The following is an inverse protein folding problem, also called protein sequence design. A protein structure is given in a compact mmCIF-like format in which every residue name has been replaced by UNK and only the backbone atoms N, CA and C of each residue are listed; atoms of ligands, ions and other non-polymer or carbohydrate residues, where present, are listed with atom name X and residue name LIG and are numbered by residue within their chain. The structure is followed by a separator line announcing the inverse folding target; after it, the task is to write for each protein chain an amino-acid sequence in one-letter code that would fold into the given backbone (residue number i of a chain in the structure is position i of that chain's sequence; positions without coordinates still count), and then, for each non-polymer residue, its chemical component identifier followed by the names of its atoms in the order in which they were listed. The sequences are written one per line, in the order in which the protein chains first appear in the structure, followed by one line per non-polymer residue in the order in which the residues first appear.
data_IF_051966306794
#
_entry.id   IF_051966306794
#
_cell.length_a   1.000
_cell.length_b   1.000
_cell.length_c   1.000
_cell.angle_alpha   90.00
_cell.angle_beta   90.00
_cell.angle_gamma   90.00
#
_symmetry.space_group_name_H-M   'P 1'
#
loop_
_entity.id
_entity.type
_entity.pdbx_description
1 polymer ?
#
# COMPACT_ATOMS: atom_id res chain seq x y z
N UNK A 1 -6.56 36.78 18.87
CA UNK A 1 -6.30 36.02 17.44
C UNK A 1 -6.42 35.38 16.80
N UNK A 2 -6.91 35.73 15.53
CA UNK A 2 -7.02 34.78 14.41
C UNK A 2 -6.38 34.08 13.93
N UNK A 3 -6.48 32.39 14.53
CA UNK A 3 -6.05 31.62 13.68
C UNK A 3 -6.22 30.98 12.10
N UNK A 4 -5.49 31.73 11.27
CA UNK A 4 -5.98 31.71 10.16
C UNK A 4 -5.29 30.00 9.97
N UNK A 5 -6.75 29.11 9.68
CA UNK A 5 -7.16 27.19 9.75
C UNK A 5 -6.25 26.63 8.43
N UNK A 6 -5.11 27.16 8.47
CA UNK A 6 -4.06 26.32 7.34
C UNK A 6 -5.02 24.78 7.50
N UNK A 7 -5.52 24.39 6.43
CA UNK A 7 -5.77 22.41 6.38
C UNK A 7 -4.39 21.85 5.81
N UNK A 8 -3.85 21.06 6.16
CA UNK A 8 -2.94 20.28 6.36
C UNK A 8 -3.56 19.31 4.80
N UNK A 9 -2.36 19.89 4.13
CA UNK A 9 -2.76 18.95 2.42
C UNK A 9 -2.17 17.91 2.25
N UNK A 10 -0.74 17.88 3.12
CA UNK A 10 0.12 16.54 3.40
C UNK A 10 0.46 15.93 4.41
N UNK A 11 0.38 14.39 5.16
CA UNK A 11 1.08 14.23 6.18
C UNK A 11 1.70 13.03 5.82
N UNK A 12 2.98 13.03 6.67
CA UNK A 12 4.01 11.87 6.37
C UNK A 12 4.27 11.34 8.03
N UNK A 13 3.91 10.39 8.75
CA UNK A 13 4.63 9.80 9.67
C UNK A 13 5.05 8.44 9.89
N UNK A 14 6.64 8.78 9.70
CA UNK A 14 7.12 7.27 9.08
C UNK A 14 7.71 7.33 10.73
N UNK A 15 7.67 6.52 11.54
CA UNK A 15 8.34 6.11 12.56
C UNK A 15 8.92 4.63 12.43
N UNK A 16 10.75 4.20 12.44
CA UNK A 16 10.91 2.93 12.44
C UNK A 16 11.57 2.27 13.76
N UNK A 17 11.08 3.06 15.16
CA UNK A 17 12.11 3.04 16.29
C UNK A 17 10.75 2.12 17.23
N UNK A 18 11.00 0.91 18.03
CA UNK A 18 10.21 0.35 18.46
C UNK A 18 9.71 0.54 19.84
N UNK A 19 10.16 2.10 20.12
CA UNK A 19 9.71 2.40 21.71
C UNK A 19 8.37 3.25 21.01
N UNK A 20 7.61 2.81 21.14
CA UNK A 20 6.17 3.16 20.93
C UNK A 20 6.61 4.31 21.77
N UNK A 21 6.27 5.40 21.16
CA UNK A 21 5.97 6.95 21.52
C UNK A 21 4.68 7.35 21.01
N UNK A 22 3.95 6.73 21.95
CA UNK A 22 2.67 7.70 21.02
C UNK A 22 2.39 9.49 21.75
N UNK A 23 3.00 9.92 21.07
CA UNK A 23 3.00 10.91 20.76
C UNK A 23 1.48 11.51 20.18
N UNK A 24 0.86 12.07 21.30
CA UNK A 24 -0.73 12.25 21.30
C UNK A 24 -0.62 13.61 20.33
N UNK A 25 -1.40 13.74 19.45
CA UNK A 25 -1.27 14.73 18.55
C UNK A 25 -2.64 15.64 19.03
N UNK A 26 -2.76 16.11 19.36
CA UNK A 26 -4.11 17.11 19.92
C UNK A 26 -4.30 18.08 18.09
N UNK A 27 -4.88 17.00 17.02
CA UNK A 27 -5.19 17.73 16.14
C UNK A 27 -6.84 18.41 16.36
N UNK A 28 -6.60 19.76 16.22
CA UNK A 28 -7.67 20.66 16.29
C UNK A 28 -8.81 19.74 15.18
N UNK A 29 -10.05 19.93 15.50
CA UNK A 29 -11.05 19.38 15.03
C UNK A 29 -11.27 19.54 13.46
N UNK A 30 -10.77 18.95 12.27
CA UNK A 30 -10.86 19.45 10.91
C UNK A 30 -9.53 19.80 10.48
N UNK A 31 -8.42 19.67 11.06
CA UNK A 31 -7.36 19.80 10.47
C UNK A 31 -6.93 18.79 9.59
N UNK A 32 -7.45 17.58 9.57
CA UNK A 32 -6.88 16.27 8.73
C UNK A 32 -7.87 16.31 7.41
N UNK A 33 -8.48 17.20 7.81
CA UNK A 33 -9.84 17.50 6.72
C UNK A 33 -9.80 17.16 5.01
N UNK A 34 -8.72 18.23 5.28
CA UNK A 34 -8.61 18.38 3.53
C UNK A 34 -7.02 17.39 3.49
N UNK A 35 -6.54 16.87 3.73
CA UNK A 35 -5.52 15.79 3.61
C UNK A 35 -6.12 15.01 2.29
N UNK A 36 -4.60 15.04 1.40
CA UNK A 36 -4.70 14.66 -0.14
C UNK A 36 -3.70 13.88 0.06
N UNK A 37 -2.51 13.59 0.96
CA UNK A 37 -1.62 12.65 0.87
C UNK A 37 -1.69 12.16 2.25
N UNK A 38 -1.19 10.91 2.59
CA UNK A 38 -1.02 10.89 3.58
C UNK A 38 0.18 9.12 3.46
N UNK A 39 1.19 9.38 3.90
CA UNK A 39 2.57 8.21 4.29
C UNK A 39 2.30 8.24 5.73
N UNK A 40 1.96 6.76 6.31
CA UNK A 40 2.46 6.30 7.61
C UNK A 40 3.15 5.01 7.75
N UNK A 41 3.72 4.75 9.22
CA UNK A 41 4.01 2.88 9.15
C UNK A 41 3.14 2.68 10.48
N UNK A 42 2.78 1.41 10.20
CA UNK A 42 1.63 0.49 10.67
C UNK A 42 2.34 0.81 12.56
N UNK A 43 3.05 1.13 13.28
CA UNK A 43 3.10 1.60 14.39
C UNK A 43 2.75 3.19 14.85
N UNK A 44 1.96 3.21 14.26
CA UNK A 44 1.18 4.59 14.20
C UNK A 44 -0.16 4.17 15.22
N UNK A 45 -0.62 5.19 16.31
CA UNK A 45 -1.35 5.02 17.74
C UNK A 45 -2.62 5.07 16.90
N UNK A 46 -3.37 3.89 17.06
CA UNK A 46 -5.10 3.03 16.87
C UNK A 46 -5.83 4.47 16.67
N UNK A 47 -5.92 5.17 17.97
CA UNK A 47 -6.49 6.40 17.82
C UNK A 47 -6.54 7.31 17.13
N UNK A 48 -5.49 7.64 16.41
CA UNK A 48 -5.07 8.37 15.43
C UNK A 48 -5.30 8.33 14.16
N UNK A 49 -5.51 6.78 13.93
CA UNK A 49 -5.74 6.04 12.76
C UNK A 49 -7.24 6.24 12.59
N UNK A 50 -8.01 5.94 13.96
CA UNK A 50 -9.65 5.93 14.01
C UNK A 50 -9.76 7.60 13.49
N UNK A 51 -9.20 8.43 14.02
CA UNK A 51 -9.54 10.27 13.39
C UNK A 51 -9.35 10.46 11.94
N UNK A 52 -8.00 9.83 11.57
CA UNK A 52 -7.97 9.59 10.02
C UNK A 52 -9.01 8.95 9.52
N UNK A 53 -9.73 8.00 9.78
CA UNK A 53 -10.38 7.29 8.95
C UNK A 53 -11.88 8.16 9.18
N UNK A 54 -12.05 8.46 10.26
CA UNK A 54 -13.48 9.34 10.55
C UNK A 54 -13.43 10.97 10.02
N UNK A 55 -12.07 11.48 9.51
CA UNK A 55 -11.74 13.09 9.26
C UNK A 55 -11.16 12.71 7.59
N UNK A 56 -10.80 12.26 7.20
CA UNK A 56 -9.84 12.16 6.07
C UNK A 56 -10.76 11.08 4.99
N UNK A 57 -11.45 11.64 4.48
CA UNK A 57 -12.27 11.47 2.98
C UNK A 57 -11.87 11.08 1.52
N UNK A 58 -10.92 12.20 0.98
CA UNK A 58 -10.58 12.45 0.13
C UNK A 58 -9.19 12.46 -0.16
N UNK A 59 -8.04 11.45 0.41
CA UNK A 59 -7.01 11.13 -0.26
C UNK A 59 -7.08 10.90 -1.35
N UNK A 60 -6.06 11.03 -2.00
CA UNK A 60 -5.74 11.13 -3.22
C UNK A 60 -4.42 9.91 -3.31
N UNK A 61 -3.57 10.02 -2.66
CA UNK A 61 -2.87 9.12 -2.60
C UNK A 61 -2.61 8.40 -0.71
N UNK A 62 -2.52 7.16 -0.19
CA UNK A 62 -2.13 6.55 0.51
C UNK A 62 -0.89 5.64 0.45
N UNK A 63 -0.08 6.16 1.28
CA UNK A 63 1.24 5.06 1.72
C UNK A 63 1.46 4.53 2.92
N UNK A 64 2.16 2.79 3.24
CA UNK A 64 1.80 2.49 4.42
C UNK A 64 2.56 1.63 4.46
N UNK A 65 3.88 1.98 5.52
CA UNK A 65 4.90 1.04 6.01
C UNK A 65 4.64 0.09 7.07
N UNK A 66 4.41 -1.17 6.57
CA UNK A 66 4.04 -1.89 7.69
C UNK A 66 5.24 -2.80 8.50
N UNK A 67 5.22 -2.87 9.58
CA UNK A 67 6.48 -3.07 10.43
C UNK A 67 6.08 -4.43 10.87
N UNK A 68 5.06 -4.49 11.99
CA UNK A 68 4.41 -5.33 12.42
C UNK A 68 3.39 -6.58 12.18
N UNK A 69 2.51 -5.45 12.35
CA UNK A 69 1.13 -5.61 11.65
C UNK A 69 0.55 -4.84 11.06
N UNK A 70 -0.64 -5.53 10.27
CA UNK A 70 -1.04 -4.71 9.81
C UNK A 70 -2.79 -4.23 10.53
N UNK A 71 -2.36 -2.48 10.89
CA UNK A 71 -4.08 -1.97 11.86
C UNK A 71 -5.11 -2.49 11.25
N UNK A 72 -6.00 -3.11 12.07
CA UNK A 72 -7.36 -3.48 11.54
C UNK A 72 -8.11 -2.18 10.47
N UNK A 73 -8.17 -1.02 11.56
CA UNK A 73 -8.34 0.32 11.04
C UNK A 73 -7.43 1.28 10.12
N UNK A 74 -6.69 0.35 8.89
CA UNK A 74 -6.17 0.68 7.71
C UNK A 74 -7.25 0.46 6.85
N UNK A 75 -8.10 -0.85 6.75
CA UNK A 75 -9.41 -1.18 5.79
C UNK A 75 -10.35 -0.10 5.70
N UNK A 76 -10.84 0.42 7.17
CA UNK A 76 -11.84 1.39 7.24
C UNK A 76 -11.41 2.75 6.54
N UNK A 77 -10.12 3.05 6.80
CA UNK A 77 -9.61 4.07 6.54
C UNK A 77 -9.71 3.69 4.88
N UNK A 78 -9.16 2.85 3.94
CA UNK A 78 -8.88 2.72 3.24
C UNK A 78 -10.37 2.62 1.89
N UNK A 79 -11.65 2.20 2.45
CA UNK A 79 -12.92 1.48 1.68
C UNK A 79 -13.55 3.04 1.60
N UNK A 80 -13.48 3.91 2.82
CA UNK A 80 -14.33 5.39 2.51
C UNK A 80 -13.87 6.06 1.58
N UNK A 81 -12.49 6.06 1.57
CA UNK A 81 -12.04 7.04 0.09
C UNK A 81 -12.37 7.05 -1.34
N UNK A 82 -13.44 8.10 -1.27
CA UNK A 82 -14.04 8.49 -2.65
C UNK A 82 -13.03 8.69 -4.02
N UNK A 83 -11.98 9.16 -3.70
CA UNK A 83 -11.31 9.75 -4.67
C UNK A 83 -9.67 9.53 -4.84
N UNK A 84 -9.29 8.02 -3.79
CA UNK A 84 -8.01 6.95 -3.90
C UNK A 84 -7.79 7.11 -5.19
N UNK A 85 -6.54 7.55 -5.62
CA UNK A 85 -6.06 7.37 -7.02
C UNK A 85 -4.57 6.34 -6.71
N UNK A 86 -4.02 6.38 -5.71
CA UNK A 86 -2.59 5.56 -5.79
C UNK A 86 -2.43 5.07 -4.38
N UNK A 87 -2.41 3.74 -3.90
CA UNK A 87 -2.23 3.24 -2.87
C UNK A 87 -1.04 2.57 -3.04
N UNK A 88 -0.02 2.53 -1.79
CA UNK A 88 1.02 2.08 -1.88
C UNK A 88 1.39 1.50 -0.27
N UNK A 89 2.06 0.26 -0.63
CA UNK A 89 2.14 -0.72 0.97
C UNK A 89 3.83 -0.98 0.55
N UNK A 90 4.21 -0.74 1.44
CA UNK A 90 5.65 -1.27 1.85
C UNK A 90 6.26 -2.20 3.07
N UNK A 91 6.07 -3.55 3.15
CA UNK A 91 5.92 -4.61 3.99
C UNK A 91 7.56 -5.36 4.62
N UNK A 92 7.85 -4.87 6.16
CA UNK A 92 8.89 -5.23 6.36
C UNK A 92 9.00 -6.39 6.98
N UNK A 93 10.32 -7.43 6.81
CA UNK A 93 10.29 -9.00 7.76
C UNK A 93 9.82 -9.42 9.11
N UNK A 94 9.18 -9.95 8.94
CA UNK A 94 8.41 -10.39 9.99
C UNK A 94 6.95 -10.58 10.51
N UNK A 95 6.57 -10.62 9.17
CA UNK A 95 4.90 -11.28 9.00
C UNK A 95 4.82 -12.35 8.15
N UNK A 96 5.58 -13.50 8.29
CA UNK A 96 5.47 -14.71 7.68
C UNK A 96 4.16 -15.65 8.29
N UNK A 97 3.75 -15.12 9.08
CA UNK A 97 2.40 -16.25 9.81
C UNK A 97 1.19 -15.58 9.43
N UNK A 98 1.54 -13.85 9.19
CA UNK A 98 -0.09 -13.19 9.16
C UNK A 98 -0.13 -12.94 7.33
N UNK A 99 0.38 -13.04 6.85
CA UNK A 99 0.03 -12.64 5.37
C UNK A 99 -1.06 -13.57 4.56
N UNK A 100 -0.86 -14.54 4.89
CA UNK A 100 -2.25 -15.39 3.88
C UNK A 100 -3.62 -14.81 4.84
N UNK A 101 -3.37 -14.20 6.25
CA UNK A 101 -4.48 -13.64 6.53
C UNK A 101 -4.78 -12.29 6.48
N UNK A 102 -3.76 -11.79 5.61
CA UNK A 102 -4.32 -9.79 5.18
C UNK A 102 -5.59 -9.61 4.68
N UNK A 103 -6.36 -9.44 5.47
CA UNK A 103 -7.74 -8.65 5.15
C UNK A 103 -7.48 -7.91 3.79
N UNK A 104 -6.63 -6.68 3.55
CA UNK A 104 -6.30 -6.22 2.78
C UNK A 104 -6.50 -6.53 0.83
N UNK A 105 -5.60 -7.96 1.22
CA UNK A 105 -5.26 -8.61 -0.32
C UNK A 105 -6.53 -10.01 -0.30
N UNK A 106 -7.90 -9.64 0.48
CA UNK A 106 -9.13 -10.20 0.22
C UNK A 106 -10.43 -9.68 0.35
N UNK A 107 -9.94 -7.96 0.33
CA UNK A 107 -11.07 -6.95 0.55
C UNK A 107 -10.96 -6.24 -1.26
N UNK A 108 -12.91 -6.08 -1.10
CA UNK A 108 -12.92 -4.86 -2.01
C UNK A 108 -12.38 -3.44 -1.58
N UNK A 109 -11.15 -3.23 -2.32
CA UNK A 109 -10.35 -1.94 -2.67
C UNK A 109 -11.17 -1.04 -3.62
N UNK A 110 -10.91 0.12 -2.82
CA UNK A 110 -12.05 1.48 -3.71
C UNK A 110 -11.32 0.90 -5.55
N UNK A 111 -12.67 0.86 -6.58
CA UNK A 111 -12.78 1.30 -7.61
C UNK A 111 -12.21 2.14 -8.66
N UNK A 112 -11.51 3.31 -7.74
CA UNK A 112 -11.27 4.53 -7.93
C UNK A 112 -9.85 4.32 -8.30
N UNK A 113 -9.09 3.60 -7.90
CA UNK A 113 -7.21 3.51 -7.63
C UNK A 113 -7.30 2.79 -9.15
N UNK A 114 -6.03 3.53 -9.57
CA UNK A 114 -5.62 3.72 -10.89
C UNK A 114 -3.80 3.56 -10.80
N UNK A 115 -3.76 3.32 -9.60
CA UNK A 115 -2.15 2.65 -9.21
C UNK A 115 -2.11 2.31 -8.26
N UNK A 116 -1.54 0.86 -7.99
CA UNK A 116 -1.17 0.19 -6.49
C UNK A 116 0.21 -0.56 -6.88
N UNK A 117 0.92 -0.34 -5.35
CA UNK A 117 2.15 -0.60 -5.25
C UNK A 117 2.11 -1.34 -4.05
N UNK A 118 2.85 -2.85 -4.01
CA UNK A 118 3.34 -3.82 -2.72
C UNK A 118 4.56 -3.75 -3.54
N UNK A 119 5.34 -3.61 -2.55
CA UNK A 119 6.82 -3.70 -1.89
C UNK A 119 7.04 -4.93 -0.49
N UNK A 120 7.56 -6.10 -0.56
CA UNK A 120 8.11 -6.31 0.45
C UNK A 120 8.91 -7.51 0.40
N UNK A 121 9.08 -8.41 1.72
CA UNK A 121 9.67 -9.64 1.15
C UNK A 121 9.05 -10.93 0.67
N UNK A 122 9.53 -12.13 0.40
CA UNK A 122 8.88 -13.05 -0.15
C UNK A 122 8.05 -13.18 0.92
N UNK A 123 6.87 -13.43 0.23
CA UNK A 123 5.40 -13.78 0.78
C UNK A 123 4.26 -14.42 -0.24
N UNK A 124 3.58 -15.28 0.08
CA UNK A 124 3.06 -15.90 -0.71
C UNK A 124 1.94 -14.96 -0.65
N UNK A 125 1.71 -14.17 -1.85
CA UNK A 125 0.55 -12.88 -1.82
C UNK A 125 -0.38 -13.69 -3.55
N UNK A 126 -1.39 -14.19 -3.10
CA UNK A 126 -2.64 -14.53 -3.87
C UNK A 126 -2.69 -12.83 -4.79
N UNK A 127 -2.93 -13.32 -5.73
CA UNK A 127 -3.06 -11.85 -6.53
C UNK A 127 -4.40 -11.90 -6.86
N UNK A 128 -5.22 -12.40 -6.63
CA UNK A 128 -7.51 -12.95 -6.79
C UNK A 128 -7.83 -11.82 -6.28
N UNK A 129 -6.94 -10.54 -5.41
CA UNK A 129 -7.71 -9.87 -5.38
C UNK A 129 -7.84 -8.52 -6.61
N UNK A 130 -6.70 -8.51 -7.33
CA UNK A 130 -6.68 -8.01 -8.03
C UNK A 130 -7.81 -8.10 -9.24
N UNK A 131 -8.61 -9.24 -9.13
CA UNK A 131 -9.75 -9.34 -10.14
C UNK A 131 -10.57 -8.41 -10.01
N UNK A 132 -10.64 -7.18 -9.11
CA UNK A 132 -11.76 -6.61 -8.13
C UNK A 132 -11.48 -5.34 -9.24
N UNK A 133 -9.97 -4.98 -9.48
CA UNK A 133 -9.77 -3.71 -10.10
C UNK A 133 -9.99 -3.31 -11.69
N UNK A 134 -10.91 -2.72 -11.90
CA UNK A 134 -11.51 -2.65 -13.36
C UNK A 134 -10.83 -1.61 -13.87
N UNK A 135 -10.28 -0.12 -12.97
CA UNK A 135 -9.97 0.98 -13.18
C UNK A 135 -8.04 0.99 -13.52
N UNK A 136 -7.42 0.12 -12.83
CA UNK A 136 -5.73 -0.22 -12.58
C UNK A 136 -5.07 0.25 -13.49
N UNK A 137 -4.45 1.13 -13.69
CA UNK A 137 -3.35 1.44 -14.71
C UNK A 137 -2.36 1.29 -14.56
N UNK A 138 -1.50 1.37 -12.89
CA UNK A 138 -0.27 0.84 -12.79
C UNK A 138 -0.70 -0.09 -11.54
N UNK A 139 0.19 -1.54 -11.63
CA UNK A 139 0.65 -1.85 -10.15
C UNK A 139 1.86 -2.45 -10.61
N UNK A 140 2.60 -2.28 -9.59
CA UNK A 140 3.92 -3.07 -8.89
C UNK A 140 3.84 -3.80 -7.95
N UNK A 141 4.92 -4.89 -8.25
CA UNK A 141 4.70 -6.17 -7.14
C UNK A 141 6.09 -6.29 -7.07
N UNK A 142 6.91 -5.90 -5.93
CA UNK A 142 8.29 -5.93 -5.67
C UNK A 142 8.35 -7.03 -4.39
N UNK A 143 9.40 -8.35 -4.43
CA UNK A 143 9.55 -8.83 -3.75
C UNK A 143 11.55 -8.61 -3.30
N UNK A 144 12.01 -7.60 -3.63
CA UNK A 144 12.74 -7.38 -3.12
C UNK A 144 13.93 -6.22 -2.02
N UNK A 145 14.30 -6.62 -1.49
CA UNK A 145 15.29 -5.93 -0.13
C UNK A 145 15.63 -4.90 -0.86
N UNK A 146 16.02 -4.39 -1.22
CA UNK A 146 17.12 -3.42 -2.23
C UNK A 146 16.19 -1.69 -2.30
N UNK A 147 14.59 -2.02 -2.52
CA UNK A 147 13.92 -0.91 -2.44
C UNK A 147 14.29 0.52 -2.43
N UNK A 148 15.01 0.73 -1.78
CA UNK A 148 15.96 2.00 -1.49
C UNK A 148 16.54 2.20 -2.63
N UNK A 149 17.02 1.71 -3.57
CA UNK A 149 18.13 1.43 -5.05
C UNK A 149 16.74 1.92 -6.27
N UNK A 150 15.85 1.88 -6.22
CA UNK A 150 14.91 1.88 -7.49
C UNK A 150 14.51 3.40 -7.44
N UNK A 151 15.08 4.04 -8.22
CA UNK A 151 14.69 5.49 -9.04
C UNK A 151 13.42 5.12 -9.62
N UNK A 152 12.21 5.71 -9.00
CA UNK A 152 11.08 5.70 -9.75
C UNK A 152 10.77 5.66 -11.70
N UNK A 153 10.54 4.49 -11.83
CA UNK A 153 10.26 4.51 -13.08
C UNK A 153 9.50 5.28 -13.26
N UNK A 154 9.44 6.07 -14.61
CA UNK A 154 8.71 7.05 -15.43
C UNK A 154 7.07 6.26 -15.13
N UNK A 155 6.06 7.12 -15.56
CA UNK A 155 4.21 6.36 -14.81
C UNK A 155 3.81 5.60 -15.88
N UNK A 156 4.66 4.39 -16.44
CA UNK A 156 4.70 4.31 -17.82
C UNK A 156 5.01 2.38 -17.75
N UNK A 157 5.79 2.05 -16.41
CA UNK A 157 6.23 1.05 -16.22
C UNK A 157 6.35 -0.11 -14.84
N UNK A 158 4.93 -1.07 -15.72
CA UNK A 158 4.38 -2.02 -14.97
C UNK A 158 6.10 -3.12 -14.46
N UNK A 159 6.16 -3.39 -13.33
CA UNK A 159 7.61 -4.34 -13.03
C UNK A 159 7.27 -5.17 -12.09
N UNK A 160 6.72 -6.31 -11.99
CA UNK A 160 6.77 -7.67 -11.37
C UNK A 160 8.57 -7.99 -11.32
N UNK A 161 9.08 -7.99 -9.89
CA UNK A 161 10.28 -8.57 -9.87
C UNK A 161 9.90 -9.65 -8.78
N UNK A 162 9.94 -10.56 -9.01
CA UNK A 162 9.86 -12.19 -8.19
C UNK A 162 11.76 -12.27 -8.39
N UNK A 163 12.15 -13.07 -7.22
CA UNK A 163 13.48 -13.38 -7.04
C UNK A 163 13.66 -15.03 -6.81
N UNK A 164 14.42 -15.40 -7.75
CA UNK A 164 14.62 -16.97 -6.95
C UNK A 164 15.12 -17.50 -6.12
N UNK A 165 15.13 -16.66 -5.16
CA UNK A 165 15.35 -17.13 -3.64
C UNK A 165 14.24 -17.19 -2.80
N UNK A 166 13.19 -16.85 -3.48
CA UNK A 166 11.77 -16.84 -3.20
C UNK A 166 11.44 -18.05 -2.71
N UNK A 167 10.74 -18.68 -1.93
CA UNK A 167 10.17 -19.98 -1.66
C UNK A 167 8.57 -20.23 -2.32
N UNK A 168 7.93 -19.04 -2.27
CA UNK A 168 6.76 -18.46 -2.33
C UNK A 168 7.00 -17.69 -3.94
N UNK A 169 7.48 -18.24 -4.90
CA UNK A 169 7.36 -17.38 -5.61
C UNK A 169 5.94 -17.47 -6.52
N UNK A 170 5.69 -15.83 -7.12
CA UNK A 170 4.70 -15.93 -7.87
C UNK A 170 3.99 -16.48 -9.19
N UNK A 171 5.59 -16.89 -10.29
CA UNK A 171 5.13 -17.51 -10.75
C UNK A 171 5.18 -19.27 -11.21
N UNK A 172 5.17 -19.66 -9.81
CA UNK A 172 5.10 -20.78 -9.20
C UNK A 172 3.32 -21.30 -9.39
N UNK A 173 2.62 -20.13 -9.15
CA UNK A 173 1.21 -20.28 -8.11
C UNK A 173 0.46 -19.87 -9.65
N UNK A 174 -0.69 -21.29 -10.32
CA UNK A 174 -1.34 -21.16 -11.60
C UNK A 174 -2.37 -19.91 -11.91
N UNK A 175 -2.50 -19.76 -10.25
CA UNK A 175 -3.95 -18.82 -10.66
C UNK A 175 -3.45 -17.22 -10.48
N UNK A 176 -2.19 -17.25 -9.72
CA UNK A 176 -1.66 -15.70 -9.97
C UNK A 176 -0.78 -15.66 -11.16
N UNK A 177 -0.82 -16.61 -11.78
CA UNK A 177 0.03 -16.54 -13.95
C UNK A 177 -1.17 -16.21 -14.51
N UNK A 178 -2.82 -16.97 -14.25
CA UNK A 178 -3.85 -16.57 -14.90
C UNK A 178 -4.00 -15.00 -14.70
N UNK A 179 -4.06 -14.46 -13.63
CA UNK A 179 -4.14 -13.18 -13.47
C UNK A 179 -3.31 -12.18 -13.82
N UNK A 180 -2.30 -12.60 -14.09
CA UNK A 180 -0.77 -11.48 -14.53
C UNK A 180 -1.07 -11.75 -16.20
N UNK A 181 -1.60 -13.17 -16.55
CA UNK A 181 -1.68 -12.74 -18.67
C UNK A 181 -3.12 -11.94 -18.71
N UNK A 182 -4.21 -12.23 -17.41
CA UNK A 182 -5.14 -11.47 -17.88
C UNK A 182 -4.42 -9.84 -18.07
N UNK A 183 -3.96 -9.44 -17.09
CA UNK A 183 -3.80 -7.88 -16.52
C UNK A 183 -2.83 -7.39 -18.13
N UNK A 184 -1.89 -8.58 -18.31
CA UNK A 184 -1.23 -8.35 -19.46
C UNK A 184 -1.98 -7.81 -21.35
N UNK A 185 -2.98 -9.09 -20.86
CA UNK A 185 -3.62 -8.55 -22.43
C UNK A 185 -4.17 -7.48 -22.32
N UNK A 186 -4.93 -7.33 -21.14
CA UNK A 186 -5.51 -5.70 -20.34
C UNK A 186 -4.49 -4.29 -21.11
N UNK A 187 -3.44 -4.62 -20.86
CA UNK A 187 -2.13 -3.59 -20.96
C UNK A 187 -1.81 -3.27 -20.47
N UNK A 188 -2.44 -3.44 -18.78
CA UNK A 188 -2.23 -3.44 -16.99
C UNK A 188 -0.59 -3.36 -16.81
N UNK A 189 -0.63 -4.66 -17.24
CA UNK A 189 1.04 -5.26 -17.10
C UNK A 189 1.81 -5.02 -18.76
N UNK A 190 2.64 -4.61 -18.67
CA UNK A 190 3.83 -4.05 -19.79
C UNK A 190 4.89 -4.97 -19.50
N UNK A 191 5.74 -5.02 -18.24
CA UNK A 191 6.72 -6.44 -18.15
C UNK A 191 7.06 -6.93 -17.24
N UNK A 192 6.90 -8.53 -17.30
CA UNK A 192 6.62 -9.38 -15.79
C UNK A 192 8.42 -9.69 -16.27
N UNK A 193 9.12 -9.44 -14.93
CA UNK A 193 10.37 -10.01 -15.29
C UNK A 193 10.98 -11.26 -14.02
N UNK A 194 11.20 -11.87 -13.90
CA UNK A 194 11.75 -12.90 -13.11
C UNK A 194 13.02 -12.46 -12.93
N UNK A 195 13.39 -12.01 -11.81
CA UNK A 195 15.10 -11.68 -11.92
C UNK A 195 15.89 -12.76 -10.91
N UNK A 196 16.81 -13.00 -11.49
CA UNK A 196 18.13 -13.99 -10.22
C UNK A 196 18.85 -13.08 -9.90
N UNK A 197 19.16 -13.05 -8.28
CA UNK A 197 20.41 -11.69 -8.14
C UNK A 197 21.86 -12.50 -8.47
N UNK A 198 21.87 -12.62 -9.05
CA UNK A 198 23.74 -12.27 -9.89
C UNK A 198 24.45 -11.64 -8.83
#
# INVERSE_FOLDING_TARGET
MYMNQTSLKVLEYVQYSDSITYDIYPSPKGFLKNLTKLTFSSNISPELLINLAQTCHNLFLLDVIIIYHIPKELVDLITIQKNLKCFSMMIHDGLKDEIDSIPLLTMELPKTLTRFVVVGENYNISLSFLVNFTNLQELEISFDFNWKKRIPQKPLSFVIIDSAFCKNRLDKNVENMKIIETYTKLGVVKNFEIGDYS
#
